data_IF_181009605148
#
_entry.id   IF_181009605148
#
_cell.length_a   1.000
_cell.length_b   1.000
_cell.length_c   1.000
_cell.angle_alpha   90.00
_cell.angle_beta   90.00
_cell.angle_gamma   90.00
#
_symmetry.space_group_name_H-M   'P 1'
#
loop_
_entity.id
_entity.type
_entity.pdbx_description
1 polymer ?
#
# COMPACT_ATOMS: atom_id res chain seq x y z
N UNK A 1 44.07 -57.60 -1.61
CA UNK A 1 43.54 -55.94 -2.71
C UNK A 1 42.43 -55.13 -2.02
N UNK A 2 43.00 -53.80 -1.61
CA UNK A 2 42.22 -53.24 -0.85
C UNK A 2 41.42 -52.50 -1.75
N UNK A 3 40.00 -52.64 -2.18
CA UNK A 3 39.16 -51.65 -2.86
C UNK A 3 38.42 -50.32 -2.25
N UNK A 4 39.31 -49.01 -2.12
CA UNK A 4 39.32 -47.84 -1.18
C UNK A 4 37.61 -47.90 -1.50
N UNK A 5 36.76 -47.35 -0.38
CA UNK A 5 35.31 -46.93 -0.61
C UNK A 5 35.48 -45.43 -1.48
N UNK A 6 34.80 -45.25 -2.53
CA UNK A 6 35.01 -44.31 -3.51
C UNK A 6 33.71 -43.07 -2.65
N UNK A 7 34.28 -42.31 -1.57
CA UNK A 7 33.73 -41.14 -1.60
C UNK A 7 32.32 -40.85 -2.01
N UNK A 8 30.94 -41.34 -1.49
CA UNK A 8 29.80 -40.62 -1.96
C UNK A 8 29.07 -39.53 -1.00
N UNK A 9 30.21 -39.30 0.25
CA UNK A 9 29.47 -38.55 1.00
C UNK A 9 29.72 -36.65 0.69
N UNK A 10 29.94 -36.10 -0.22
CA UNK A 10 29.96 -35.07 -0.54
C UNK A 10 29.13 -34.29 -1.24
N UNK A 11 27.75 -35.14 -1.87
CA UNK A 11 26.64 -34.49 -1.78
C UNK A 11 25.72 -34.33 -1.20
N UNK A 12 25.67 -35.32 -0.21
CA UNK A 12 24.88 -35.04 1.07
C UNK A 12 24.93 -33.87 1.58
N UNK A 13 26.35 -33.07 1.84
CA UNK A 13 26.90 -32.16 2.44
C UNK A 13 26.88 -30.88 2.11
N UNK A 14 26.78 -30.99 0.76
CA UNK A 14 26.73 -29.76 -0.35
C UNK A 14 25.14 -29.31 0.08
N UNK A 15 24.06 -30.76 -0.08
CA UNK A 15 23.04 -30.28 -0.13
C UNK A 15 22.14 -29.94 1.23
N UNK A 16 23.06 -30.21 2.70
CA UNK A 16 22.55 -30.01 3.58
C UNK A 16 22.95 -28.29 4.06
N UNK A 17 23.95 -28.06 3.71
CA UNK A 17 24.32 -26.81 3.64
C UNK A 17 23.86 -25.67 2.55
N UNK A 18 23.34 -25.95 1.38
CA UNK A 18 21.98 -25.17 0.73
C UNK A 18 21.07 -24.78 1.01
N UNK A 19 20.45 -25.93 1.89
CA UNK A 19 19.36 -26.13 2.62
C UNK A 19 19.66 -25.27 3.40
N UNK A 20 20.35 -25.36 4.71
CA UNK A 20 20.32 -24.49 5.84
C UNK A 20 20.86 -22.57 5.24
N UNK A 21 21.59 -22.84 3.83
CA UNK A 21 21.42 -21.34 3.61
C UNK A 21 20.13 -20.36 3.13
N UNK A 22 19.29 -21.64 2.64
CA UNK A 22 18.37 -20.93 1.99
C UNK A 22 17.42 -20.63 3.33
N UNK A 23 17.20 -21.93 4.28
CA UNK A 23 16.17 -21.30 5.12
C UNK A 23 17.39 -19.87 6.25
N UNK A 24 17.82 -19.58 6.14
CA UNK A 24 19.14 -18.32 6.54
C UNK A 24 18.22 -17.02 6.04
N UNK A 25 18.62 -17.05 4.58
CA UNK A 25 18.59 -16.52 3.95
C UNK A 25 16.56 -15.49 3.87
N UNK A 26 15.59 -17.39 3.66
CA UNK A 26 14.49 -17.06 3.66
C UNK A 26 14.01 -16.23 5.44
N UNK A 27 14.84 -17.01 6.57
CA UNK A 27 14.72 -16.18 7.60
C UNK A 27 14.87 -14.42 7.37
N UNK A 28 16.26 -14.30 7.12
CA UNK A 28 16.15 -12.66 6.80
C UNK A 28 15.22 -12.06 5.95
N UNK A 29 15.12 -12.47 4.78
CA UNK A 29 13.83 -12.06 4.20
C UNK A 29 12.39 -11.81 4.55
N UNK A 30 11.98 -12.52 5.41
CA UNK A 30 10.83 -12.12 6.47
C UNK A 30 10.97 -11.69 7.69
N UNK A 31 11.84 -11.53 8.49
CA UNK A 31 11.84 -10.79 9.46
C UNK A 31 12.03 -9.58 8.94
N UNK A 32 13.12 -9.32 8.09
CA UNK A 32 13.45 -8.15 7.94
C UNK A 32 12.95 -6.77 7.03
N UNK A 33 11.85 -8.07 6.43
CA UNK A 33 10.68 -7.22 5.53
C UNK A 33 9.68 -6.47 6.57
N UNK A 34 9.13 -8.21 7.33
CA UNK A 34 8.40 -7.64 8.13
C UNK A 34 8.19 -6.16 9.31
N UNK A 35 9.85 -6.37 10.02
CA UNK A 35 10.10 -5.29 10.59
C UNK A 35 10.39 -3.94 10.01
N UNK A 36 10.73 -3.98 8.99
CA UNK A 36 10.52 -2.79 8.42
C UNK A 36 9.33 -2.34 8.05
N UNK A 37 8.26 -3.06 7.31
CA UNK A 37 6.43 -2.80 7.90
C UNK A 37 6.21 -2.29 8.44
N UNK A 38 6.76 -2.84 9.61
CA UNK A 38 5.89 -2.73 11.03
C UNK A 38 6.59 -1.23 11.27
N UNK A 39 8.21 -0.83 11.25
CA UNK A 39 8.53 0.68 11.40
C UNK A 39 7.85 1.65 10.66
N UNK A 40 7.76 1.42 9.35
CA UNK A 40 6.75 2.43 8.04
C UNK A 40 5.45 2.70 8.14
N UNK A 41 5.12 1.55 8.07
CA UNK A 41 3.35 1.42 8.15
C UNK A 41 2.59 1.32 9.19
N UNK A 42 1.46 2.04 9.83
CA UNK A 42 0.57 1.43 10.55
C UNK A 42 -0.85 1.44 9.85
N UNK A 43 -1.61 0.35 10.82
CA UNK A 43 -2.73 -0.19 10.77
C UNK A 43 -3.68 1.39 11.38
N UNK A 44 -4.67 1.34 10.53
CA UNK A 44 -6.01 2.15 10.93
C UNK A 44 -7.14 1.44 10.49
N UNK A 45 -8.25 1.79 11.69
CA UNK A 45 -9.77 1.04 11.14
C UNK A 45 -10.29 2.40 10.79
N UNK A 46 -11.50 2.27 9.43
CA UNK A 46 -11.85 3.57 8.77
C UNK A 46 -13.17 3.62 9.59
N UNK A 47 -13.89 4.24 10.51
CA UNK A 47 -15.21 4.34 10.88
C UNK A 47 -16.58 4.43 10.21
N UNK A 48 -15.85 5.08 8.87
CA UNK A 48 -17.23 5.91 8.28
C UNK A 48 -17.25 5.69 6.78
N UNK A 49 -17.95 5.49 5.90
CA UNK A 49 -17.99 5.89 4.50
C UNK A 49 -17.70 6.93 3.73
N UNK A 50 -16.78 8.19 4.26
CA UNK A 50 -17.16 9.25 3.34
C UNK A 50 -15.54 8.72 2.16
N UNK A 51 -15.15 7.42 2.69
CA UNK A 51 -13.79 7.33 1.52
C UNK A 51 -14.75 5.58 0.56
N UNK A 52 -15.78 5.70 0.39
CA UNK A 52 -16.22 4.57 -0.21
C UNK A 52 -16.43 4.98 -1.75
N UNK A 53 -16.09 4.15 -2.66
CA UNK A 53 -15.83 2.84 -2.29
C UNK A 53 -14.56 2.40 -2.08
N UNK A 54 -13.43 3.23 -2.43
CA UNK A 54 -12.12 2.93 -2.43
C UNK A 54 -11.59 2.48 -0.63
N UNK A 55 -12.27 2.82 0.26
CA UNK A 55 -11.94 2.23 1.54
C UNK A 55 -13.74 2.55 2.26
N UNK A 56 -14.21 1.36 2.70
CA UNK A 56 -15.52 0.74 3.36
C UNK A 56 -15.43 1.40 4.28
N UNK A 57 -16.56 1.89 5.35
CA UNK A 57 -16.62 1.41 6.56
C UNK A 57 -16.01 0.10 7.44
N UNK A 58 -15.22 0.14 8.39
CA UNK A 58 -14.99 -1.04 8.64
C UNK A 58 -13.51 -1.07 8.20
N UNK A 59 -13.03 -0.91 6.94
CA UNK A 59 -12.01 -1.39 6.70
C UNK A 59 -10.71 -1.06 7.73
N UNK A 60 -9.42 -2.13 7.66
CA UNK A 60 -8.25 -1.39 8.01
C UNK A 60 -7.66 -1.44 7.48
N UNK A 61 -6.73 -0.70 6.96
CA UNK A 61 -5.70 0.22 6.20
C UNK A 61 -4.58 0.32 6.52
N UNK A 62 -3.47 0.01 5.77
CA UNK A 62 -1.95 0.61 6.28
C UNK A 62 -1.91 1.75 5.38
N UNK A 63 -1.20 2.77 5.81
CA UNK A 63 -0.76 4.28 5.90
C UNK A 63 0.41 4.16 6.28
N UNK A 64 1.40 4.40 5.19
CA UNK A 64 2.89 4.55 5.09
C UNK A 64 2.93 5.83 5.88
N UNK A 65 4.10 6.17 6.75
CA UNK A 65 4.24 7.24 7.60
C UNK A 65 5.22 8.17 6.53
N UNK A 66 4.58 9.46 6.47
CA UNK A 66 5.01 10.24 5.36
C UNK A 66 5.31 11.90 5.73
N UNK A 67 5.76 12.68 5.36
CA UNK A 67 5.85 13.86 5.59
C UNK A 67 4.97 14.46 4.70
N UNK A 68 4.13 15.87 5.15
CA UNK A 68 3.16 16.26 4.15
C UNK A 68 4.45 17.42 2.83
N UNK A 69 5.37 17.11 2.62
CA UNK A 69 6.35 17.31 1.77
C UNK A 69 6.15 16.42 0.76
N UNK A 70 5.89 15.15 1.03
CA UNK A 70 5.78 13.75 -0.16
C UNK A 70 4.60 13.62 -0.46
N UNK A 71 3.08 14.31 -0.26
CA UNK A 71 2.00 14.24 -0.49
C UNK A 71 1.93 14.83 -2.09
N UNK A 72 1.30 14.33 -2.87
CA UNK A 72 0.71 14.48 -4.27
C UNK A 72 -0.76 14.79 -4.20
N UNK A 73 -1.38 14.96 -5.06
CA UNK A 73 -3.03 15.10 -5.82
C UNK A 73 -3.11 13.93 -5.71
N UNK A 74 -3.90 13.16 -5.77
CA UNK A 74 -4.41 11.86 -6.01
C UNK A 74 -4.16 11.02 -4.80
N UNK A 75 -3.05 11.19 -4.17
CA UNK A 75 -2.66 10.34 -2.53
C UNK A 75 -4.19 10.56 -1.40
N UNK A 76 -4.26 9.18 -1.11
CA UNK A 76 -5.18 9.08 0.54
C UNK A 76 -4.34 9.67 1.66
N UNK A 77 -4.51 10.62 2.21
CA UNK A 77 -4.11 11.15 3.79
C UNK A 77 -4.95 10.32 4.44
N UNK A 78 -3.95 10.18 6.46
CA UNK A 78 -4.71 10.53 7.51
C UNK A 78 -3.96 11.70 7.87
N UNK A 79 -5.00 12.77 8.30
CA UNK A 79 -4.73 14.03 9.18
C UNK A 79 -5.21 14.00 10.37
N UNK A 80 -4.73 15.39 11.43
CA UNK A 80 -5.40 15.60 12.24
C UNK A 80 -5.37 16.97 12.22
N UNK A 81 -6.60 17.80 11.89
CA UNK A 81 -6.60 19.33 11.73
C UNK A 81 -7.68 19.60 12.83
N UNK A 82 -7.65 20.75 14.14
CA UNK A 82 -8.18 21.09 14.96
C UNK A 82 -9.47 21.61 14.53
N UNK A 83 -9.64 22.14 13.52
CA UNK A 83 -10.31 23.15 12.79
C UNK A 83 -11.59 22.37 12.28
N UNK A 84 -11.11 20.80 11.85
CA UNK A 84 -11.99 19.81 11.56
C UNK A 84 -12.46 19.01 12.68
N UNK A 85 -11.94 18.82 13.88
CA UNK A 85 -11.74 17.37 15.11
C UNK A 85 -10.70 17.15 15.31
N UNK A 86 -10.90 17.08 16.75
CA UNK A 86 -9.63 16.45 17.06
C UNK A 86 -9.31 15.05 16.59
N UNK A 87 -9.92 13.69 16.21
CA UNK A 87 -10.03 12.78 15.65
C UNK A 87 -9.26 12.61 14.28
N UNK A 88 -7.87 11.42 13.77
CA UNK A 88 -7.86 11.36 12.59
C UNK A 88 -9.07 11.04 11.44
N UNK A 89 -8.44 11.82 10.63
CA UNK A 89 -9.34 11.80 9.46
C UNK A 89 -8.58 10.98 8.19
N UNK A 90 -9.28 10.68 7.32
CA UNK A 90 -8.91 10.07 6.02
C UNK A 90 -9.79 10.42 4.87
N UNK A 91 -8.75 11.07 4.04
CA UNK A 91 -9.16 11.97 2.55
C UNK A 91 -8.49 12.00 1.43
N UNK A 92 -8.74 11.75 0.34
CA UNK A 92 -7.90 11.93 -0.67
C UNK A 92 -7.92 13.53 -1.09
N UNK A 93 -6.37 13.72 -1.32
CA UNK A 93 -5.86 15.19 -1.98
C UNK A 93 -6.11 15.29 -3.30
N UNK A 94 -6.73 16.26 -3.27
CA UNK A 94 -7.55 16.87 -5.25
C UNK A 94 -6.78 18.43 -5.36
N UNK A 95 -6.51 19.09 -4.36
CA UNK A 95 -5.44 20.10 -4.83
C UNK A 95 -4.75 20.06 -4.08
N UNK A 96 -3.45 21.11 -4.22
CA UNK A 96 -2.37 21.45 -3.57
C UNK A 96 -1.95 22.93 -3.21
N UNK A 97 -1.19 23.47 -2.58
CA UNK A 97 -0.95 24.96 -2.16
C UNK A 97 -0.38 25.59 -4.16
N UNK A 98 -1.46 26.62 -3.94
CA UNK A 98 -1.33 27.39 -5.40
C UNK A 98 -2.57 26.75 -6.43
N UNK A 99 -3.13 25.76 -6.27
CA UNK A 99 -4.22 25.37 -7.00
C UNK A 99 -5.92 26.16 -6.80
N UNK A 100 -5.96 26.36 -7.89
CA UNK A 100 -7.64 26.60 -8.38
C UNK A 100 -8.15 25.50 -8.00
N UNK A 101 -8.97 25.08 -7.55
CA UNK A 101 -9.89 24.03 -7.51
C UNK A 101 -11.41 24.24 -7.78
N UNK A 102 -12.02 24.08 -8.40
CA UNK A 102 -13.56 24.14 -8.86
C UNK A 102 -14.64 23.34 -9.17
N UNK A 103 -15.67 23.45 -8.77
CA UNK A 103 -16.67 22.37 -9.37
C UNK A 103 -18.09 23.32 -9.54
N UNK A 104 -18.56 22.83 -10.73
CA UNK A 104 -18.78 21.77 -11.43
C UNK A 104 -18.58 22.16 -13.23
N UNK A 105 -17.81 21.60 -14.05
CA UNK A 105 -17.95 21.38 -15.23
C UNK A 105 -19.75 21.05 -15.51
N UNK A 106 -20.03 21.29 -16.92
CA UNK A 106 -21.69 21.03 -17.09
C UNK A 106 -21.63 19.67 -16.84
N UNK A 107 -20.65 18.76 -17.07
CA UNK A 107 -20.58 17.30 -16.95
C UNK A 107 -20.38 16.94 -15.26
N UNK A 108 -20.36 17.52 -14.52
CA UNK A 108 -19.84 17.46 -13.03
C UNK A 108 -18.74 17.35 -12.79
N UNK A 109 -18.03 17.30 -12.79
CA UNK A 109 -16.52 17.04 -13.23
C UNK A 109 -16.09 18.43 -12.23
N UNK A 110 -14.85 18.09 -11.66
CA UNK A 110 -14.00 19.09 -10.68
C UNK A 110 -13.05 19.72 -11.68
N UNK A 111 -12.53 20.18 -11.74
CA UNK A 111 -11.84 21.23 -12.78
C UNK A 111 -10.26 21.82 -11.44
N UNK A 112 -9.17 21.02 -11.75
CA UNK A 112 -7.61 21.77 -10.56
C UNK A 112 -7.23 22.43 -12.13
N UNK A 113 -7.10 23.94 -11.64
CA UNK A 113 -6.38 24.91 -12.42
C UNK A 113 -6.82 25.10 -14.39
N UNK A 114 -8.25 24.68 -13.80
CA UNK A 114 -8.97 24.62 -15.23
C UNK A 114 -9.07 23.41 -15.69
N UNK A 115 -8.30 22.81 -15.61
CA UNK A 115 -8.39 21.51 -16.52
C UNK A 115 -9.02 20.37 -15.46
N UNK A 116 -9.89 19.99 -16.41
CA UNK A 116 -11.36 18.50 -15.96
C UNK A 116 -10.21 17.65 -15.06
N UNK A 117 -10.80 16.95 -14.15
CA UNK A 117 -9.96 15.66 -13.48
C UNK A 117 -11.04 14.75 -13.80
N UNK A 118 -10.59 13.40 -14.29
CA UNK A 118 -11.25 12.50 -14.21
C UNK A 118 -11.12 11.41 -12.64
N UNK A 119 -11.74 11.10 -12.29
CA UNK A 119 -12.34 10.71 -10.56
C UNK A 119 -12.72 9.03 -11.21
N UNK A 120 -12.29 8.09 -11.22
CA UNK A 120 -12.54 7.01 -11.31
C UNK A 120 -12.88 5.83 -11.00
N UNK A 121 -12.47 6.28 -9.38
CA UNK A 121 -12.69 6.23 -8.09
C UNK A 121 -14.27 6.62 -7.59
N UNK A 122 -14.90 7.72 -8.04
CA UNK A 122 -16.47 7.80 -7.67
C UNK A 122 -17.06 6.41 -7.93
N UNK A 123 -18.04 6.11 -6.75
CA UNK A 123 -19.27 5.42 -7.31
C UNK A 123 -20.01 5.43 -8.02
N UNK A 124 -20.38 6.80 -8.51
CA UNK A 124 -21.28 7.26 -9.39
C UNK A 124 -21.08 8.61 -10.40
N UNK A 125 -21.91 8.32 -11.48
CA UNK A 125 -21.66 9.44 -12.31
C UNK A 125 -22.11 10.93 -11.82
N UNK A 126 -22.16 10.85 -10.11
CA UNK A 126 -22.60 12.19 -9.33
C UNK A 126 -21.19 12.97 -9.62
N UNK A 127 -22.05 14.66 -9.71
CA UNK A 127 -21.08 15.52 -9.65
C UNK A 127 -20.10 15.13 -8.42
N UNK A 128 -18.64 15.93 -8.56
CA UNK A 128 -17.52 15.96 -7.98
C UNK A 128 -18.25 16.71 -6.53
N UNK A 129 -19.24 18.19 -6.96
CA UNK A 129 -19.93 18.37 -5.32
C UNK A 129 -21.71 18.66 -5.99
N UNK A 130 -22.31 18.63 -5.03
CA UNK A 130 -23.60 18.61 -5.22
C UNK A 130 -24.15 20.12 -5.35
N UNK A 131 -23.19 21.25 -4.67
CA UNK A 131 -23.00 22.63 -4.77
C UNK A 131 -21.71 23.18 -5.50
N UNK A 132 -21.99 23.94 -6.72
CA UNK A 132 -20.91 24.63 -7.15
C UNK A 132 -19.62 25.66 -5.68
N UNK A 133 -18.63 25.80 -6.18
CA UNK A 133 -17.60 26.48 -5.38
C UNK A 133 -16.41 26.23 -5.88
N UNK A 134 -15.89 27.38 -5.56
CA UNK A 134 -14.63 27.50 -5.67
C UNK A 134 -13.87 27.95 -4.94
N UNK A 135 -12.40 27.29 -4.68
CA UNK A 135 -11.68 27.70 -3.08
C UNK A 135 -9.78 27.54 -4.32
N UNK A 136 -9.21 28.90 -3.39
CA UNK A 136 -7.91 28.72 -4.19
C UNK A 136 -7.20 28.14 -2.99
N UNK A 137 -6.15 26.88 -3.04
CA UNK A 137 -5.19 26.55 -1.89
C UNK A 137 -4.08 27.01 -1.51
N UNK A 138 -4.18 27.75 -0.70
CA UNK A 138 -2.95 28.32 0.02
C UNK A 138 -1.93 27.71 0.13
N UNK A 139 -0.30 28.59 -0.02
CA UNK A 139 0.26 27.40 -0.38
C UNK A 139 1.08 26.88 1.45
N UNK A 140 0.98 25.59 0.98
CA UNK A 140 1.41 24.61 2.33
C UNK A 140 0.42 24.29 2.92
N UNK A 141 -0.73 24.08 2.20
CA UNK A 141 -2.03 23.69 2.26
C UNK A 141 -2.87 22.56 1.11
N UNK A 142 -3.62 21.99 1.64
CA UNK A 142 -3.68 20.55 0.80
C UNK A 142 -5.31 20.83 0.73
N UNK A 143 -6.54 20.89 -0.17
CA UNK A 143 -7.89 20.60 0.05
C UNK A 143 -7.96 19.21 -0.74
N UNK A 144 -8.85 18.84 0.42
CA UNK A 144 -8.94 17.20 0.69
C UNK A 144 -10.77 17.03 0.53
N UNK A 145 -11.15 15.85 -0.06
CA UNK A 145 -12.15 15.67 -0.75
C UNK A 145 -12.56 14.34 -0.30
N UNK A 146 -13.60 13.50 0.13
CA UNK A 146 -13.93 11.90 0.50
C UNK A 146 -14.55 11.68 -1.19
N UNK A 147 -14.19 10.30 -1.41
CA UNK A 147 -14.55 9.61 -2.23
C UNK A 147 -16.17 9.15 -2.48
N UNK A 148 -16.71 9.40 -1.17
CA UNK A 148 -18.09 9.63 -1.59
C UNK A 148 -18.45 11.12 -1.29
N UNK A 149 -18.73 11.85 -2.67
CA UNK A 149 -18.95 12.98 -2.30
C UNK A 149 -20.59 13.34 -1.87
N UNK A 150 -21.11 12.72 -1.40
CA UNK A 150 -23.35 12.24 -0.87
C UNK A 150 -22.88 13.07 0.56
N UNK A 151 -21.61 11.85 1.28
CA UNK A 151 -21.64 11.96 2.94
C UNK A 151 -20.89 12.72 3.25
N UNK A 152 -19.29 13.07 2.63
CA UNK A 152 -18.53 13.11 2.68
C UNK A 152 -18.48 14.54 3.35
N UNK A 153 -18.16 14.74 4.60
CA UNK A 153 -17.76 15.92 5.59
C UNK A 153 -16.02 16.31 5.55
N UNK A 154 -15.63 17.22 4.48
CA UNK A 154 -14.33 17.62 3.89
C UNK A 154 -14.58 19.13 3.19
N UNK A 155 -13.32 19.28 2.64
CA UNK A 155 -13.15 20.82 2.71
C UNK A 155 -14.08 21.47 2.05
N UNK A 156 -15.39 21.59 1.47
CA UNK A 156 -16.50 21.51 0.89
C UNK A 156 -17.06 22.46 1.94
N UNK A 157 -17.00 21.80 2.92
CA UNK A 157 -17.80 22.36 4.39
C UNK A 157 -17.59 23.52 4.95
N UNK A 158 -15.69 23.85 4.73
CA UNK A 158 -15.22 24.33 5.39
C UNK A 158 -14.57 25.34 4.79
N UNK A 159 -15.25 25.96 3.71
CA UNK A 159 -15.39 26.60 2.21
C UNK A 159 -15.23 28.21 2.86
N UNK A 160 -15.77 28.66 3.89
CA UNK A 160 -15.55 30.06 4.85
C UNK A 160 -15.00 30.05 5.77
N UNK A 161 -14.19 28.51 5.94
CA UNK A 161 -12.98 29.43 6.92
C UNK A 161 -11.51 29.69 6.54
N UNK A 162 -10.88 30.05 7.14
CA UNK A 162 -9.73 31.08 6.77
C UNK A 162 -8.75 30.22 5.68
N UNK A 163 -8.77 29.03 5.55
CA UNK A 163 -8.11 28.18 4.83
C UNK A 163 -8.93 27.71 3.44
N UNK A 164 -10.07 28.65 2.94
CA UNK A 164 -10.91 27.98 2.29
C UNK A 164 -11.29 26.47 1.81
N UNK A 165 -11.26 26.10 3.18
CA UNK A 165 -11.15 24.37 3.43
C UNK A 165 -10.25 23.96 3.37
N UNK A 166 -9.05 24.08 3.46
CA UNK A 166 -7.71 23.92 3.00
C UNK A 166 -6.93 23.09 4.60
N UNK A 167 -6.26 22.06 4.46
CA UNK A 167 -5.48 21.15 5.42
C UNK A 167 -3.91 21.63 5.72
N UNK A 168 -3.17 22.39 6.95
CA UNK A 168 -2.07 22.84 6.40
C UNK A 168 -1.30 20.71 6.20
N UNK A 169 -0.48 21.13 5.07
CA UNK A 169 0.51 19.60 4.81
C UNK A 169 1.15 19.20 5.98
N UNK A 170 1.62 20.17 6.80
CA UNK A 170 2.23 19.89 8.41
C UNK A 170 1.31 18.77 9.44
N UNK A 171 -0.16 18.77 9.10
CA UNK A 171 -1.37 18.29 9.91
C UNK A 171 -1.03 16.49 9.35
N UNK A 172 -0.62 16.38 8.02
CA UNK A 172 -0.77 14.79 7.39
C UNK A 172 0.14 14.11 8.10
N UNK A 173 -0.10 12.80 8.55
CA UNK A 173 0.66 12.04 9.45
C UNK A 173 1.04 10.64 8.61
N UNK A 174 0.28 10.59 8.12
CA UNK A 174 0.86 8.73 7.27
C UNK A 174 -0.23 9.10 5.56
N UNK A 175 0.37 8.45 4.65
CA UNK A 175 -0.84 8.19 3.76
C UNK A 175 -0.75 6.89 2.82
N UNK A 176 -2.26 6.34 3.09
CA UNK A 176 -2.40 5.18 3.00
C UNK A 176 -2.22 4.42 1.81
N UNK A 177 -1.77 3.70 1.51
CA UNK A 177 -1.03 2.60 0.64
C UNK A 177 -2.38 1.40 0.04
N UNK A 178 -2.73 0.79 0.70
CA UNK A 178 -3.82 -0.17 1.06
C UNK A 178 -4.61 -0.44 1.89
N UNK A 179 -5.55 -1.05 1.43
CA UNK A 179 -6.84 -1.89 2.19
C UNK A 179 -6.19 -3.26 2.77
N UNK A 180 -6.07 -3.25 3.60
CA UNK A 180 -5.08 -4.71 4.35
C UNK A 180 -6.56 -5.81 4.77
N UNK A 181 -7.65 -4.99 5.19
CA UNK A 181 -9.06 -6.10 5.56
C UNK A 181 -10.08 -5.32 5.34
N UNK A 182 -11.27 -6.29 4.32
CA UNK A 182 -11.18 -8.01 4.48
C UNK A 182 -10.12 -8.51 3.34
N UNK A 183 -10.10 -8.04 2.47
CA UNK A 183 -10.07 -8.11 0.86
C UNK A 183 -8.37 -8.09 0.41
N UNK A 184 -7.81 -7.31 0.75
CA UNK A 184 -6.65 -6.61 0.66
C UNK A 184 -6.48 -6.30 -0.62
N UNK A 185 -6.59 -4.66 -0.64
CA UNK A 185 -5.81 -4.18 -2.20
C UNK A 185 -4.98 -3.01 -1.99
N UNK A 186 -4.64 -3.16 -2.92
CA UNK A 186 -3.51 -1.57 -3.09
C UNK A 186 -4.28 -0.45 -3.49
N UNK A 187 -4.48 0.56 -3.08
CA UNK A 187 -4.69 2.00 -3.57
C UNK A 187 -3.70 2.71 -4.29
N UNK A 188 -4.44 2.37 -5.61
CA UNK A 188 -4.11 3.00 -6.84
C UNK A 188 -4.01 4.65 -7.20
N UNK A 189 -2.96 5.21 -7.29
CA UNK A 189 -2.51 6.45 -7.52
C UNK A 189 -3.57 7.22 -9.08
N UNK A 190 -4.45 7.85 -9.06
CA UNK A 190 -5.59 7.89 -10.51
C UNK A 190 -4.41 8.45 -11.56
N UNK A 191 -4.94 8.42 -12.71
CA UNK A 191 -3.41 8.92 -13.98
C UNK A 191 -4.13 9.96 -13.79
N UNK A 192 -5.21 10.81 -14.03
CA UNK A 192 -5.82 11.91 -14.32
C UNK A 192 -4.77 13.41 -13.14
N UNK A 193 -4.53 12.81 -12.23
CA UNK A 193 -3.69 13.96 -11.33
C UNK A 193 -2.02 13.64 -11.71
N UNK A 194 -2.02 12.61 -12.60
CA UNK A 194 -0.15 12.41 -13.15
C UNK A 194 0.13 13.49 -14.06
N UNK A 195 -1.23 13.40 -14.79
CA UNK A 195 -1.09 15.01 -15.86
C UNK A 195 -0.81 16.30 -15.67
N UNK A 196 -1.16 16.61 -14.22
CA UNK A 196 -1.34 17.80 -13.77
C UNK A 196 0.29 18.32 -13.37
N UNK A 197 0.48 19.00 -13.18
CA UNK A 197 1.93 20.53 -12.43
C UNK A 197 2.16 19.60 -11.06
N UNK A 198 3.27 18.45 -11.39
CA UNK A 198 3.70 18.46 -9.90
C UNK A 198 3.72 16.64 -10.26
N UNK A 199 2.72 16.32 -10.91
CA UNK A 199 2.46 14.57 -10.94
C UNK A 199 2.30 13.96 -9.34
N UNK A 200 1.98 12.83 -9.35
CA UNK A 200 1.64 11.80 -8.58
C UNK A 200 2.88 11.32 -7.40
N UNK A 201 2.65 11.48 -6.57
CA UNK A 201 3.82 10.52 -5.69
C UNK A 201 4.34 9.41 -6.25
N UNK A 202 5.07 8.67 -5.59
CA UNK A 202 5.89 6.96 -5.67
C UNK A 202 5.21 6.06 -4.90
N UNK A 203 5.14 5.02 -5.50
CA UNK A 203 4.77 3.95 -4.55
C UNK A 203 5.19 4.00 -3.11
N UNK A 204 4.53 2.80 -2.07
CA UNK A 204 5.29 3.61 -0.95
C UNK A 204 5.94 1.34 -0.65
N UNK A 205 7.25 1.59 -0.22
CA UNK A 205 7.47 0.15 -0.25
C UNK A 205 6.96 -1.46 0.05
N UNK A 206 5.69 -0.76 0.13
CA UNK A 206 4.96 -2.22 0.86
C UNK A 206 4.83 -2.99 -0.28
N UNK A 207 4.70 -3.22 -1.88
CA UNK A 207 4.63 -4.49 -2.45
C UNK A 207 5.72 -4.88 -2.21
N UNK A 208 7.33 -4.18 -2.34
CA UNK A 208 8.85 -5.06 -2.23
C UNK A 208 8.60 -5.28 -0.42
N UNK A 209 8.25 -5.07 0.14
CA UNK A 209 8.62 -5.42 1.46
C UNK A 209 7.43 -7.01 1.47
N UNK A 210 6.12 -6.85 0.74
CA UNK A 210 5.46 -8.08 0.99
C UNK A 210 5.86 -9.51 0.65
N UNK A 211 6.48 -8.67 -0.76
CA UNK A 211 7.46 -10.02 -1.72
C UNK A 211 8.46 -10.34 -0.73
N UNK A 212 9.61 -9.20 0.04
CA UNK A 212 10.45 -9.99 0.42
C UNK A 212 9.90 -10.71 1.98
N UNK A 213 8.84 -10.57 2.30
CA UNK A 213 7.72 -11.44 3.35
C UNK A 213 7.71 -12.89 2.67
N UNK A 214 6.89 -12.91 1.70
CA UNK A 214 6.45 -13.89 1.12
C UNK A 214 7.74 -14.69 0.69
N UNK A 215 8.99 -14.77 -0.08
CA UNK A 215 9.61 -14.82 -0.72
C UNK A 215 10.52 -15.50 0.35
N UNK A 216 10.79 -14.87 1.79
CA UNK A 216 11.31 -15.13 3.10
C UNK A 216 10.83 -16.27 3.24
N UNK A 217 9.26 -16.44 3.63
CA UNK A 217 8.26 -17.56 3.85
C UNK A 217 8.61 -18.96 2.92
N UNK A 218 8.40 -19.04 1.44
CA UNK A 218 8.84 -19.98 0.40
C UNK A 218 10.37 -20.07 0.98
N UNK A 219 11.40 -19.34 0.91
CA UNK A 219 12.57 -20.45 0.86
C UNK A 219 12.55 -21.11 2.70
N UNK A 220 11.93 -20.66 3.37
CA UNK A 220 12.24 -20.90 4.80
C UNK A 220 11.66 -22.97 4.64
N UNK A 221 10.25 -22.48 4.25
CA UNK A 221 9.62 -23.96 3.71
C UNK A 221 10.26 -24.71 2.60
N UNK A 222 10.93 -24.37 1.68
CA UNK A 222 11.43 -25.43 0.69
C UNK A 222 12.99 -25.98 1.67
N UNK A 223 13.55 -25.24 1.67
CA UNK A 223 14.87 -25.26 3.13
C UNK A 223 14.54 -26.62 3.95
N UNK A 224 13.20 -26.46 5.02
CA UNK A 224 13.11 -27.20 5.56
C UNK A 224 12.46 -28.48 5.57
N UNK A 225 11.53 -29.04 4.42
CA UNK A 225 10.97 -29.96 3.26
C UNK A 225 12.54 -30.57 2.87
N UNK A 226 13.42 -30.12 2.64
CA UNK A 226 14.54 -30.78 1.98
C UNK A 226 15.37 -31.72 3.00
N UNK A 227 15.29 -31.74 3.53
CA UNK A 227 16.17 -32.67 4.69
C UNK A 227 15.16 -33.86 4.56
N UNK A 228 14.02 -34.42 4.74
CA UNK A 228 12.73 -35.26 4.57
C UNK A 228 13.02 -36.27 3.34
N UNK A 229 12.94 -34.80 1.96
CA UNK A 229 12.11 -35.28 1.11
C UNK A 229 13.67 -36.19 0.50
N UNK A 230 14.97 -35.62 0.84
CA UNK A 230 15.95 -36.04 0.59
C UNK A 230 16.46 -37.59 1.49
N UNK A 231 15.67 -37.46 2.36
CA UNK A 231 16.15 -38.83 3.16
C UNK A 231 15.15 -40.02 2.39
N UNK A 232 13.89 -39.53 2.25
CA UNK A 232 12.87 -40.57 1.25
C UNK A 232 13.43 -40.72 -0.10
N UNK A 233 13.47 -40.14 -0.86
CA UNK A 233 14.81 -40.25 -2.35
C UNK A 233 15.53 -41.63 -1.71
N UNK A 234 16.61 -41.22 -0.91
CA UNK A 234 17.61 -42.22 -0.55
C UNK A 234 17.27 -43.70 -0.40
N UNK A 235 16.09 -43.74 0.03
CA UNK A 235 15.46 -44.95 0.99
C UNK A 235 15.03 -45.43 -0.53
N UNK A 236 14.35 -44.59 -1.58
CA UNK A 236 13.64 -45.00 -2.32
C UNK A 236 14.73 -45.63 -3.59
N UNK A 237 16.15 -44.94 -3.45
CA UNK A 237 16.68 -45.88 -4.45
C UNK A 237 17.25 -47.11 -4.09
N UNK A 238 17.54 -46.74 -2.92
CA UNK A 238 18.19 -48.27 -2.23
C UNK A 238 17.11 -49.16 -2.34
N UNK A 239 15.74 -48.81 -2.13
CA UNK A 239 15.01 -50.47 -2.69
C UNK A 239 14.88 -50.82 -3.78
N UNK A 240 14.88 -49.51 -4.75
CA UNK A 240 15.03 -50.15 -6.07
C UNK A 240 16.50 -51.39 -6.55
N UNK A 241 17.03 -50.59 -6.21
CA UNK A 241 18.48 -51.11 -6.07
C UNK A 241 18.45 -53.05 -5.44
N UNK A 242 17.68 -52.82 -4.69
CA UNK A 242 18.20 -54.14 -3.84
C UNK A 242 16.86 -55.44 -4.80
N UNK A 243 15.58 -54.64 -5.10
CA UNK A 243 15.00 -55.05 -5.86
C UNK A 243 15.38 -56.10 -7.28
N UNK A 244 16.34 -55.12 -7.81
CA UNK A 244 16.25 -55.28 -9.30
C UNK A 244 17.81 -56.46 -9.30
N UNK A 245 18.37 -57.12 -8.41
CA UNK A 245 19.57 -58.01 -8.04
C UNK A 245 18.23 -59.46 -8.29
N UNK A 246 17.85 -59.99 -9.23
CA UNK A 246 17.26 -61.44 -9.29
C UNK A 246 17.00 -61.49 -10.82
#
# INVERSE_FOLDING_TARGET
MSGTGRTDDGRGRLGSMLSGLAVAVGCVLFLGGFAWAAVVYRPYTVPTESMTPTVNAGDRVLAQRVDGSEVRRGDVVVFTDPAWGDMPMVKRVVGIGGDKVACCEKDGRLTVNGIPVEEPYLQTPDPASANDFTAEVPKGQLFLLGDDRRVSLDSRVHLEDRGQGSVPRSAVTARVDAVAWPLGSMIERPHAFAALPGGVSSAGPLKLQLGAVVGGVVLILAGAVYGPVAARSKRNKQGKAAAGVH
#
